data_IF_786091878655
#
_entry.id   IF_786091878655
#
_cell.length_a   1.000
_cell.length_b   1.000
_cell.length_c   1.000
_cell.angle_alpha   90.00
_cell.angle_beta   90.00
_cell.angle_gamma   90.00
#
_symmetry.space_group_name_H-M   'P 1'
#
loop_
_entity.id
_entity.type
_entity.pdbx_description
1 polymer ?
#
# COMPACT_ATOMS: atom_id res chain seq x y z
N UNK A 1 13.98 19.72 24.42
CA UNK A 1 13.39 19.86 22.83
C UNK A 1 13.99 19.05 22.32
N UNK A 2 13.90 18.25 21.06
CA UNK A 2 14.39 17.58 20.20
C UNK A 2 14.00 18.68 19.15
N UNK A 3 15.36 18.23 18.52
CA UNK A 3 15.81 19.14 17.25
C UNK A 3 14.98 18.74 15.76
N UNK A 4 14.82 19.83 15.07
CA UNK A 4 13.67 19.54 13.91
C UNK A 4 14.19 18.38 13.17
N UNK A 5 15.56 18.94 12.75
CA UNK A 5 16.59 17.43 12.30
C UNK A 5 16.15 16.17 13.04
N UNK A 6 16.36 15.86 13.79
CA UNK A 6 16.80 14.62 15.09
C UNK A 6 15.09 13.95 14.75
N UNK A 7 14.31 15.22 14.76
CA UNK A 7 12.37 14.38 14.38
C UNK A 7 12.37 14.36 12.86
N UNK A 8 12.62 14.85 12.08
CA UNK A 8 13.05 14.22 10.67
C UNK A 8 13.58 13.16 10.38
N UNK A 9 14.46 12.89 10.79
CA UNK A 9 15.60 11.49 11.35
C UNK A 9 14.93 10.59 11.68
N UNK A 10 13.90 10.69 12.24
CA UNK A 10 13.12 9.65 13.06
C UNK A 10 11.97 9.19 12.36
N UNK A 11 11.33 10.24 12.34
CA UNK A 11 9.80 10.46 11.32
C UNK A 11 10.83 9.36 10.20
N UNK A 12 11.37 9.96 9.16
CA UNK A 12 11.93 8.98 8.02
C UNK A 12 12.34 7.49 8.39
N UNK A 13 12.90 7.63 9.74
CA UNK A 13 13.06 5.95 9.96
C UNK A 13 11.76 4.84 10.15
N UNK A 14 10.53 5.61 10.69
CA UNK A 14 9.43 5.35 10.83
C UNK A 14 8.91 4.49 9.57
N UNK A 15 8.95 5.83 8.61
CA UNK A 15 8.44 5.21 7.48
C UNK A 15 8.88 4.37 6.66
N UNK A 16 10.22 4.06 6.81
CA UNK A 16 10.96 3.26 6.67
C UNK A 16 10.57 2.02 6.81
N UNK A 17 10.49 1.58 7.91
CA UNK A 17 9.73 0.54 8.37
C UNK A 17 8.27 0.45 7.89
N UNK A 18 7.58 1.13 8.22
CA UNK A 18 6.27 0.79 7.35
C UNK A 18 6.37 0.61 5.96
N UNK A 19 7.04 1.34 5.35
CA UNK A 19 7.37 0.39 3.96
C UNK A 19 7.88 -1.04 3.76
N UNK A 20 8.50 -1.46 4.65
CA UNK A 20 9.16 -2.74 4.96
C UNK A 20 8.10 -3.53 5.31
N UNK A 21 7.33 -3.40 6.39
CA UNK A 21 5.89 -4.10 6.84
C UNK A 21 4.73 -4.43 5.57
N UNK A 22 4.64 -3.15 4.91
CA UNK A 22 3.84 -3.05 4.15
C UNK A 22 4.13 -4.13 2.92
N UNK A 23 5.46 -4.10 2.62
CA UNK A 23 6.17 -4.89 1.61
C UNK A 23 5.99 -6.67 2.18
N UNK A 24 6.18 -6.85 3.14
CA UNK A 24 6.41 -8.19 3.57
C UNK A 24 4.69 -8.57 3.79
N UNK A 25 3.41 -7.77 3.95
CA UNK A 25 2.18 -8.20 3.67
C UNK A 25 1.78 -8.18 2.79
N UNK A 26 2.52 -7.91 1.38
CA UNK A 26 2.11 -7.51 0.06
C UNK A 26 2.69 -9.12 -0.44
N UNK A 27 4.07 -9.23 0.28
CA UNK A 27 4.34 -10.26 -0.37
C UNK A 27 3.83 -11.84 0.02
N UNK A 28 3.48 -11.75 1.57
CA UNK A 28 2.56 -12.95 1.54
C UNK A 28 1.23 -13.17 0.83
N UNK A 29 0.78 -11.57 0.39
CA UNK A 29 -0.82 -11.74 -0.03
C UNK A 29 -0.58 -12.57 -1.45
N UNK A 30 0.31 -11.94 -2.13
CA UNK A 30 0.91 -12.75 -3.65
C UNK A 30 1.12 -14.26 -3.79
N UNK A 31 1.77 -14.89 -2.44
CA UNK A 31 2.19 -15.79 -2.12
C UNK A 31 0.70 -16.68 -1.92
N UNK A 32 -0.04 -16.15 -1.11
CA UNK A 32 -1.29 -16.95 -0.97
C UNK A 32 -2.06 -16.72 -2.02
N UNK A 33 -2.30 -15.99 -2.87
CA UNK A 33 -2.92 -15.69 -4.07
C UNK A 33 -2.73 -16.76 -4.75
N UNK A 34 -0.95 -17.16 -5.13
CA UNK A 34 -0.66 -17.82 -6.53
C UNK A 34 -1.10 -18.80 -6.13
N UNK A 35 -0.95 -19.41 -4.75
CA UNK A 35 -0.91 -21.13 -4.22
C UNK A 35 -2.91 -20.98 -3.98
N UNK A 36 -3.81 -20.10 -4.56
CA UNK A 36 -5.23 -20.30 -4.25
C UNK A 36 -5.70 -20.78 -2.87
N UNK A 37 -4.46 -20.25 -1.56
CA UNK A 37 -5.35 -20.04 -0.52
C UNK A 37 -6.35 -19.72 -0.18
N UNK A 38 -6.84 -20.20 1.00
CA UNK A 38 -8.36 -20.01 1.29
C UNK A 38 -7.90 -18.80 2.47
N UNK A 39 -7.12 -18.31 2.78
CA UNK A 39 -6.73 -16.93 3.64
C UNK A 39 -6.90 -15.80 2.63
N UNK A 40 -6.79 -15.30 1.29
CA UNK A 40 -6.43 -14.95 0.49
C UNK A 40 -7.46 -13.23 0.36
N UNK A 41 -8.06 -13.34 1.26
CA UNK A 41 -9.32 -12.14 1.34
C UNK A 41 -8.19 -11.58 3.01
N UNK A 42 -7.58 -12.29 4.06
CA UNK A 42 -7.53 -11.46 5.09
C UNK A 42 -6.12 -11.33 4.65
N UNK A 43 -5.30 -12.53 3.99
CA UNK A 43 -4.02 -11.19 3.31
C UNK A 43 -3.86 -10.33 3.09
N UNK A 44 -4.85 -10.20 1.82
CA UNK A 44 -4.94 -8.80 1.09
C UNK A 44 -5.43 -7.61 1.86
N UNK A 45 -6.23 -7.97 3.07
CA UNK A 45 -6.83 -6.86 4.16
C UNK A 45 -5.61 -6.74 4.67
N UNK A 46 -4.41 -7.43 5.03
CA UNK A 46 -3.46 -7.01 6.05
C UNK A 46 -2.69 -6.24 5.28
N UNK A 47 -2.78 -6.81 3.40
CA UNK A 47 -1.59 -5.90 2.72
C UNK A 47 -2.14 -4.33 2.43
N UNK A 48 -3.61 -3.74 2.59
CA UNK A 48 -3.87 -2.90 2.53
C UNK A 48 -3.98 -1.93 3.73
N UNK A 49 -3.97 -2.42 4.71
CA UNK A 49 -4.21 -1.65 6.38
C UNK A 49 -2.52 -0.98 6.51
N UNK A 50 -1.30 -2.14 5.95
CA UNK A 50 -0.31 -1.88 6.61
C UNK A 50 0.38 -0.55 5.47
N UNK A 51 -0.65 -1.20 3.76
CA UNK A 51 -0.22 0.37 3.06
C UNK A 51 -0.96 1.31 3.08
N UNK A 52 -2.17 1.21 3.59
CA UNK A 52 -2.68 2.88 4.16
C UNK A 52 -1.65 3.12 5.64
N UNK A 53 -1.51 2.39 6.30
CA UNK A 53 -0.81 3.01 7.43
C UNK A 53 0.56 3.73 7.14
N UNK A 54 1.08 3.03 6.55
CA UNK A 54 2.32 3.56 5.51
C UNK A 54 2.27 4.91 4.55
N UNK A 55 1.09 4.98 4.16
CA UNK A 55 0.86 6.40 3.28
C UNK A 55 0.24 7.03 4.75
N UNK A 56 -0.44 6.97 5.03
CA UNK A 56 -0.81 7.89 6.05
C UNK A 56 0.61 8.44 7.00
N UNK A 57 1.60 7.84 7.11
CA UNK A 57 2.83 8.02 8.24
C UNK A 57 3.63 8.91 6.57
N UNK A 58 3.90 8.56 5.98
CA UNK A 58 4.02 9.21 4.46
C UNK A 58 4.26 10.55 4.43
N UNK A 59 2.78 10.88 4.29
CA UNK A 59 1.91 12.19 4.41
C UNK A 59 2.63 13.19 5.73
N UNK A 60 2.37 12.43 6.58
CA UNK A 60 2.89 13.67 7.69
C UNK A 60 4.43 13.71 8.18
N UNK A 61 5.02 12.96 7.76
CA UNK A 61 6.61 12.81 7.59
C UNK A 61 6.98 13.87 6.64
N UNK A 62 6.11 14.31 5.35
CA UNK A 62 7.08 15.18 4.34
C UNK A 62 5.54 16.02 4.40
N UNK A 63 4.79 16.46 4.90
CA UNK A 63 3.81 17.68 5.08
C UNK A 63 2.75 17.64 3.73
N UNK A 64 2.10 16.64 3.32
CA UNK A 64 1.40 16.06 2.21
C UNK A 64 -0.11 15.99 2.68
N UNK A 65 -0.55 16.17 3.63
CA UNK A 65 -1.92 15.90 4.35
C UNK A 65 -2.55 16.79 3.30
N UNK A 66 -2.57 18.01 2.98
CA UNK A 66 -3.77 18.68 2.17
C UNK A 66 -3.38 18.24 0.52
N UNK A 67 -2.33 17.18 0.07
CA UNK A 67 -2.74 16.71 -1.35
C UNK A 67 -3.77 15.81 -0.97
N UNK A 68 -4.54 15.65 -2.29
CA UNK A 68 -5.46 14.83 -2.75
C UNK A 68 -4.84 13.90 -4.04
N UNK A 69 -4.21 12.92 -3.86
CA UNK A 69 -3.52 12.47 -5.00
C UNK A 69 -4.83 11.85 -6.08
N UNK A 70 -4.48 11.83 -7.24
CA UNK A 70 -5.61 11.15 -8.01
C UNK A 70 -6.10 9.59 -8.05
N UNK A 71 -7.43 9.06 -7.47
CA UNK A 71 -7.75 8.11 -7.59
C UNK A 71 -7.62 7.61 -9.26
N UNK A 72 -6.55 5.97 -9.11
CA UNK A 72 -6.82 5.67 -10.17
C UNK A 72 -8.06 5.14 -11.14
N UNK A 73 -8.10 5.08 -12.43
CA UNK A 73 -9.36 4.26 -12.87
C UNK A 73 -9.57 3.12 -12.73
N UNK A 74 -10.78 2.54 -12.30
CA UNK A 74 -11.39 1.48 -11.95
C UNK A 74 -11.64 0.74 -13.19
N UNK A 75 -10.80 -0.75 -13.11
CA UNK A 75 -11.00 -1.48 -13.96
C UNK A 75 -11.97 -2.59 -14.35
N UNK A 76 -12.74 -2.48 -15.00
CA UNK A 76 -14.24 -3.36 -15.16
C UNK A 76 -14.17 -4.78 -14.82
N UNK A 77 -12.97 -5.34 -15.29
CA UNK A 77 -12.47 -6.42 -15.36
C UNK A 77 -11.29 -6.98 -14.65
N UNK A 78 -11.05 -5.85 -13.33
CA UNK A 78 -9.81 -5.98 -12.61
C UNK A 78 -9.57 -7.70 -11.95
N UNK A 79 -8.43 -8.42 -12.47
CA UNK A 79 -8.26 -9.31 -11.51
C UNK A 79 -7.67 -9.24 -10.06
N UNK A 80 -8.11 -9.60 -8.73
CA UNK A 80 -6.78 -9.83 -7.63
C UNK A 80 -5.63 -9.54 -7.82
N UNK A 81 -5.31 -10.76 -8.61
CA UNK A 81 -3.94 -11.36 -8.35
C UNK A 81 -3.49 -10.08 -9.24
N UNK A 82 -3.29 -9.43 -10.25
CA UNK A 82 -3.29 -8.18 -11.04
C UNK A 82 -3.06 -7.15 -10.42
N UNK A 83 -4.32 -6.25 -9.72
CA UNK A 83 -4.01 -6.00 -9.00
C UNK A 83 -3.16 -5.91 -7.64
N UNK A 84 -3.21 -6.64 -7.42
CA UNK A 84 -2.20 -7.00 -6.05
C UNK A 84 -0.26 -7.16 -6.38
N UNK A 85 -0.44 -7.45 -7.78
CA UNK A 85 1.09 -7.56 -8.19
C UNK A 85 1.15 -5.44 -8.77
N UNK A 86 0.40 -5.05 -8.87
CA UNK A 86 0.38 -3.63 -9.53
C UNK A 86 0.85 -2.91 -8.41
N UNK A 87 0.05 -3.07 -7.33
CA UNK A 87 0.15 -3.02 -6.02
C UNK A 87 1.44 -3.01 -5.55
N UNK A 88 2.23 -4.00 -5.84
CA UNK A 88 3.65 -4.49 -5.44
C UNK A 88 4.58 -3.01 -5.85
N UNK A 89 5.10 -3.36 -7.70
CA UNK A 89 5.55 -2.22 -8.17
C UNK A 89 4.84 -0.74 -7.61
N UNK A 90 3.74 -0.30 -7.37
CA UNK A 90 3.62 0.55 -7.14
C UNK A 90 4.50 1.43 -5.82
N UNK A 91 4.00 0.36 -4.67
CA UNK A 91 5.19 0.44 -3.38
C UNK A 91 6.60 0.53 -3.37
N UNK A 92 7.15 -0.47 -4.83
CA UNK A 92 8.56 -0.05 -5.37
C UNK A 92 8.59 1.00 -5.42
N UNK A 93 8.34 1.52 -6.12
CA UNK A 93 8.23 3.00 -6.60
C UNK A 93 8.53 3.87 -5.64
N UNK A 94 7.36 4.03 -4.82
CA UNK A 94 7.30 4.96 -3.44
C UNK A 94 8.83 4.78 -2.65
N UNK A 95 9.09 2.94 -2.87
CA UNK A 95 10.27 3.27 -1.84
C UNK A 95 12.07 3.52 -2.36
N UNK A 96 11.59 3.55 -3.32
CA UNK A 96 12.26 4.18 -4.52
C UNK A 96 13.09 5.82 -4.17
N UNK A 97 11.63 6.40 -4.68
CA UNK A 97 11.76 7.73 -4.21
C UNK A 97 11.60 8.81 -3.45
N UNK A 98 11.42 7.66 -2.16
CA UNK A 98 11.02 8.17 -0.89
C UNK A 98 12.59 9.10 -0.76
N UNK A 99 11.93 10.52 -0.03
CA UNK A 99 13.69 11.69 -0.06
C UNK A 99 13.50 12.02 -1.31
N UNK A 100 13.66 11.74 -2.25
CA UNK A 100 13.83 12.17 -3.74
C UNK A 100 12.43 13.23 -4.24
N UNK A 101 11.40 12.41 -3.90
CA UNK A 101 10.41 12.91 -4.79
C UNK A 101 8.99 13.21 -3.90
N UNK A 102 8.78 13.38 -2.62
CA UNK A 102 8.06 12.62 -1.52
C UNK A 102 6.55 12.79 -2.23
N UNK A 103 6.30 13.75 -2.63
CA UNK A 103 4.80 13.70 -3.81
C UNK A 103 4.55 12.52 -4.24
N UNK A 104 5.69 12.53 -5.63
CA UNK A 104 5.04 11.40 -6.40
C UNK A 104 5.42 10.25 -5.34
N UNK A 105 6.26 9.78 -4.60
CA UNK A 105 6.95 8.62 -3.62
C UNK A 105 4.56 8.80 -3.36
N UNK A 106 4.08 9.62 -2.68
CA UNK A 106 3.47 9.50 -1.72
C UNK A 106 2.24 9.07 -2.80
N UNK A 107 1.89 10.36 -4.01
CA UNK A 107 0.76 9.34 -5.38
C UNK A 107 1.57 7.37 -5.74
N UNK A 108 2.35 7.05 -5.59
CA UNK A 108 2.84 6.09 -5.73
C UNK A 108 2.07 4.78 -4.53
N UNK A 109 2.62 5.52 -3.16
CA UNK A 109 1.82 4.77 -1.85
C UNK A 109 -0.04 5.08 -2.29
N UNK A 110 -0.39 5.67 -2.92
CA UNK A 110 -1.82 5.66 -2.56
C UNK A 110 -2.86 4.92 -4.04
N UNK A 111 -1.69 4.78 -4.42
CA UNK A 111 -2.28 3.89 -5.74
C UNK A 111 -2.08 2.82 -5.17
N UNK A 112 -0.99 2.39 -4.68
CA UNK A 112 -0.44 0.46 -4.54
C UNK A 112 -1.78 0.58 -3.32
N UNK A 113 -2.35 1.33 -2.58
CA UNK A 113 -3.58 1.24 -1.29
C UNK A 113 -4.78 1.20 -2.46
N UNK A 114 -5.02 1.93 -2.91
CA UNK A 114 -6.59 1.78 -3.79
C UNK A 114 -6.25 0.60 -4.37
N UNK A 115 -5.54 -0.13 -5.26
CA UNK A 115 -5.23 -1.73 -6.02
C UNK A 115 -5.72 -2.81 -4.86
N UNK A 116 -5.27 -2.60 -4.03
CA UNK A 116 -5.34 -3.44 -2.74
C UNK A 116 -6.63 -3.63 -2.18
N UNK A 117 -7.15 -1.84 -1.96
CA UNK A 117 -8.94 -1.85 -1.70
C UNK A 117 -9.57 -2.62 -2.46
N UNK A 118 -9.34 -2.29 -3.88
CA UNK A 118 -9.79 -2.75 -5.04
C UNK A 118 -9.86 -4.34 -5.14
N UNK A 119 -9.04 -5.38 -4.72
CA UNK A 119 -8.59 -5.96 -5.11
C UNK A 119 -9.26 -7.07 -3.58
N UNK A 120 -8.98 -6.45 -2.21
CA UNK A 120 -9.67 -7.24 -1.10
C UNK A 120 -11.66 -6.92 -1.38
N UNK A 121 -12.29 -5.96 -2.07
CA UNK A 121 -13.57 -5.82 -2.21
C UNK A 121 -13.84 -6.95 -3.17
N UNK A 122 -13.13 -7.31 -4.28
CA UNK A 122 -13.76 -8.23 -5.19
C UNK A 122 -13.32 -9.65 -4.24
N UNK A 123 -12.16 -9.84 -3.89
CA UNK A 123 -12.14 -11.02 -3.03
C UNK A 123 -13.47 -11.84 -2.13
N UNK A 124 -13.88 -10.49 -1.48
CA UNK A 124 -14.72 -10.12 -0.58
C UNK A 124 -16.09 -10.61 -0.89
N UNK A 125 -16.83 -10.70 -2.20
CA UNK A 125 -17.25 -9.99 -2.68
C UNK A 125 -17.55 -11.99 -3.58
N UNK A 126 -16.36 -12.24 -3.93
CA UNK A 126 -16.37 -13.99 -4.43
C UNK A 126 -16.57 -14.94 -3.15
N UNK A 127 -16.16 -14.58 -2.26
CA UNK A 127 -16.60 -15.41 -0.52
C UNK A 127 -17.79 -15.52 -0.08
N UNK A 128 -18.50 -13.97 -0.85
CA UNK A 128 -19.90 -13.71 -0.27
C UNK A 128 -21.25 -14.91 -0.99
N UNK A 129 -20.61 -14.81 -2.19
CA UNK A 129 -21.52 -15.47 -3.15
C UNK A 129 -21.40 -17.21 -3.35
N UNK A 130 -20.41 -17.75 -2.54
CA UNK A 130 -20.01 -19.29 -2.06
C UNK A 130 -20.60 -19.50 -0.89
N UNK A 131 -21.47 -18.81 -0.28
CA UNK A 131 -22.03 -19.35 0.95
C UNK A 131 -23.50 -19.04 0.60
#
# INVERSE_FOLDING_TARGET
MMDAAEEQRMLEQKVGKALEEARAKLDLAMDNLSKGGTDSVKKVWLAEEASEYCSLLYSLTYGLEDEDPPVPVRKRNAEPTSLVHESSESLRRATELRGKSPLEGYQYLRTAVYKLRQAHHILEKAGTKRR
#
